data_IF_586472768096
#
_entry.id   IF_586472768096
#
_cell.length_a   1.000
_cell.length_b   1.000
_cell.length_c   1.000
_cell.angle_alpha   90.00
_cell.angle_beta   90.00
_cell.angle_gamma   90.00
#
_symmetry.space_group_name_H-M   'P 1'
#
loop_
_entity.id
_entity.type
_entity.pdbx_description
1 polymer ?
#
# COMPACT_ATOMS: atom_id res chain seq x y z
N UNK A 1 -11.24 -4.85 0.90
CA UNK A 1 -10.94 -6.23 -0.55
C UNK A 1 -9.43 -6.74 0.36
N UNK A 2 -8.30 -7.30 -0.65
CA UNK A 2 -7.59 -7.77 -0.14
C UNK A 2 -6.38 -7.56 0.80
N UNK A 3 -5.74 -8.08 1.84
CA UNK A 3 -4.97 -7.34 2.93
C UNK A 3 -3.95 -7.01 2.06
N UNK A 4 -3.18 -5.64 2.80
CA UNK A 4 -1.59 -5.69 2.50
C UNK A 4 -0.70 -6.69 3.45
N UNK A 5 0.05 -7.54 2.48
CA UNK A 5 0.77 -8.41 3.22
C UNK A 5 2.95 -8.02 2.66
N UNK A 6 3.40 -8.46 3.12
CA UNK A 6 4.97 -7.98 2.83
C UNK A 6 5.01 -9.23 1.47
N UNK A 7 4.27 -10.13 0.83
CA UNK A 7 4.06 -10.37 -0.64
C UNK A 7 4.24 -9.38 -1.75
N UNK A 8 2.74 -8.76 -1.12
CA UNK A 8 2.04 -7.90 -2.46
C UNK A 8 2.31 -6.47 -2.09
N UNK A 9 3.08 -5.90 -0.84
CA UNK A 9 3.96 -4.56 -0.74
C UNK A 9 4.62 -4.37 -0.31
N UNK A 10 5.46 -3.49 -0.86
CA UNK A 10 7.13 -3.84 -0.71
C UNK A 10 7.73 -2.19 -1.04
N UNK A 11 8.54 -1.64 -0.52
CA UNK A 11 9.54 -0.67 -1.07
C UNK A 11 10.23 -0.63 -2.13
N UNK A 12 9.59 0.08 -3.20
CA UNK A 12 10.23 -0.35 -4.49
C UNK A 12 11.24 1.84 -4.60
N UNK A 13 11.89 1.69 -5.62
CA UNK A 13 12.51 2.96 -5.87
C UNK A 13 12.44 3.04 -7.33
N UNK A 14 12.71 4.41 -7.45
CA UNK A 14 12.63 5.86 -6.93
C UNK A 14 11.39 6.13 -7.02
N UNK A 15 10.63 6.86 -6.13
CA UNK A 15 9.70 7.40 -5.81
C UNK A 15 8.51 7.78 -6.40
N UNK A 16 6.98 7.42 -5.87
CA UNK A 16 5.63 7.90 -6.95
C UNK A 16 4.69 8.15 -5.73
N UNK A 17 4.79 7.34 -4.73
CA UNK A 17 3.98 6.79 -3.39
C UNK A 17 4.19 7.11 -2.13
N UNK A 18 3.63 6.40 -1.50
CA UNK A 18 3.53 6.47 -0.24
C UNK A 18 5.53 6.87 0.50
N UNK A 19 6.00 7.00 1.26
CA UNK A 19 7.19 7.09 1.64
C UNK A 19 7.82 5.70 2.60
N UNK A 20 8.80 4.96 2.41
CA UNK A 20 8.87 3.60 3.04
C UNK A 20 8.63 3.65 4.50
N UNK A 21 9.45 4.50 5.23
CA UNK A 21 8.81 4.76 6.30
C UNK A 21 7.40 3.97 6.68
N UNK A 22 6.40 4.47 6.07
CA UNK A 22 5.04 4.21 6.28
C UNK A 22 4.54 2.48 6.24
N UNK A 23 5.55 1.56 5.15
CA UNK A 23 5.40 0.63 4.75
C UNK A 23 4.67 -0.63 6.08
N UNK A 24 5.48 -0.53 7.22
CA UNK A 24 4.92 -1.02 8.42
C UNK A 24 3.68 -0.74 8.94
N UNK A 25 2.82 0.55 8.65
CA UNK A 25 1.72 0.49 9.10
C UNK A 25 0.49 0.71 8.13
N UNK A 26 1.20 0.20 6.93
CA UNK A 26 -0.30 -0.33 5.77
C UNK A 26 -0.41 -1.79 5.89
N UNK A 27 0.52 -2.79 6.12
CA UNK A 27 0.71 -4.30 6.50
C UNK A 27 -0.58 -4.33 7.26
N UNK A 28 -1.33 -5.25 7.06
CA UNK A 28 -2.74 -5.74 8.13
C UNK A 28 -3.61 -5.15 7.57
N UNK A 29 -3.87 -3.66 6.65
CA UNK A 29 -4.62 -2.65 6.52
C UNK A 29 -5.10 -3.71 5.32
N UNK A 30 -6.80 -3.16 4.94
CA UNK A 30 -7.94 -3.40 3.85
C UNK A 30 -7.21 -2.43 2.53
N UNK A 31 -7.49 -3.23 1.06
CA UNK A 31 -7.68 -2.41 -0.01
C UNK A 31 -8.95 -1.95 -0.07
N UNK A 32 -9.33 -0.77 -0.16
CA UNK A 32 -10.42 -0.35 -0.78
C UNK A 32 -11.09 -0.40 -2.28
N UNK A 33 -10.11 -0.54 -3.28
CA UNK A 33 -10.14 -1.19 -4.67
C UNK A 33 -9.06 -1.86 -5.32
N UNK A 34 -9.37 -2.22 -6.48
CA UNK A 34 -8.34 -3.03 -7.32
C UNK A 34 -7.48 -2.42 -7.81
N UNK A 35 -6.32 -3.12 -7.25
CA UNK A 35 -5.07 -2.55 -7.43
C UNK A 35 -4.56 -3.46 -8.82
N UNK A 36 -3.27 -2.77 -9.44
CA UNK A 36 -3.04 -4.18 -10.59
C UNK A 36 -1.63 -3.83 -9.93
N UNK A 37 -0.75 -5.08 -10.37
CA UNK A 37 0.93 -4.61 -9.54
C UNK A 37 1.93 -4.25 -10.27
N UNK A 38 2.52 -2.94 -9.37
CA UNK A 38 3.23 -2.23 -9.55
C UNK A 38 2.56 -0.93 -9.69
N UNK A 39 1.10 -0.61 -9.47
CA UNK A 39 0.66 0.65 -8.75
C UNK A 39 1.64 1.09 -7.28
N UNK A 40 1.35 2.35 -7.56
CA UNK A 40 2.36 3.21 -6.66
C UNK A 40 1.54 3.45 -5.44
N UNK A 41 1.94 2.80 -4.39
CA UNK A 41 1.19 3.29 -3.20
C UNK A 41 0.64 4.17 -2.08
N UNK A 42 -0.95 4.78 -2.25
CA UNK A 42 -1.41 5.94 -1.98
C UNK A 42 -2.23 5.57 -0.94
N UNK A 43 -2.14 6.65 0.13
CA UNK A 43 -3.37 6.29 1.44
C UNK A 43 -4.68 6.13 1.13
N UNK A 44 -5.05 6.83 -0.37
CA UNK A 44 -6.61 6.47 -0.56
C UNK A 44 -7.08 5.11 -0.76
N UNK A 45 -5.80 4.12 -1.03
CA UNK A 45 -5.86 2.57 -1.31
C UNK A 45 -6.58 2.08 0.30
N UNK A 46 -6.34 2.65 1.38
CA UNK A 46 -5.87 1.54 2.51
C UNK A 46 -7.09 2.07 3.40
N UNK A 47 -8.29 1.18 3.52
CA UNK A 47 -9.03 1.17 4.81
C UNK A 47 -9.10 1.89 5.68
N UNK A 48 -9.76 3.24 6.04
CA UNK A 48 -9.69 3.99 7.60
C UNK A 48 -8.79 4.92 7.62
N UNK A 49 -7.81 4.90 6.62
CA UNK A 49 -6.21 5.63 6.50
C UNK A 49 -7.09 7.28 6.25
N UNK A 50 -7.36 8.01 7.01
CA UNK A 50 -7.61 8.99 7.00
C UNK A 50 -9.22 9.34 5.76
#
# INVERSE_FOLDING_TARGET
GDVFTQDNVRSIRPGYGMAPKDLPAVIGKQAVSRLKKGTAMQKEFIKGWL
#
